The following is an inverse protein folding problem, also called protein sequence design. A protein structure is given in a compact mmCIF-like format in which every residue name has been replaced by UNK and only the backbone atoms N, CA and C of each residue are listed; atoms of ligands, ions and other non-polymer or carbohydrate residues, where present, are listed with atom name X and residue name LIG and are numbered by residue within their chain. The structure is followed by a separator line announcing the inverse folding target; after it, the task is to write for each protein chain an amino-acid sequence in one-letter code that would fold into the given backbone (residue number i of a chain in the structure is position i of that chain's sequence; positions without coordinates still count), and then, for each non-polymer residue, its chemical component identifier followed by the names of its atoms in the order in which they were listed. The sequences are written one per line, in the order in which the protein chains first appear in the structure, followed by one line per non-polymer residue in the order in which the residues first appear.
data_IF_264210347790
#
_entry.id   IF_264210347790
#
_cell.length_a   1.000
_cell.length_b   1.000
_cell.length_c   1.000
_cell.angle_alpha   90.00
_cell.angle_beta   90.00
_cell.angle_gamma   90.00
#
_symmetry.space_group_name_H-M   'P 1'
#
loop_
_entity.id
_entity.type
_entity.pdbx_description
1 polymer ?
#
# COMPACT_ATOMS: atom_id res chain seq x y z
N UNK A 1 61.04 -64.64 -7.49
CA UNK A 1 61.32 -62.90 -7.69
C UNK A 1 62.46 -62.90 -6.53
N UNK A 2 63.63 -63.06 -6.91
CA UNK A 2 64.81 -62.22 -5.98
C UNK A 2 64.91 -60.58 -6.47
N UNK A 3 64.57 -59.50 -5.64
CA UNK A 3 64.67 -58.48 -5.76
C UNK A 3 66.28 -57.89 -5.10
N UNK A 4 67.24 -57.16 -5.99
CA UNK A 4 68.75 -57.14 -5.63
C UNK A 4 68.72 -55.87 -6.04
N UNK A 5 69.49 -55.01 -4.98
CA UNK A 5 69.66 -53.49 -5.14
C UNK A 5 71.06 -53.57 -5.92
N UNK A 6 71.09 -53.11 -7.36
CA UNK A 6 72.21 -52.80 -7.71
C UNK A 6 72.84 -51.07 -8.36
N UNK A 7 73.66 -50.45 -7.01
CA UNK A 7 73.59 -48.92 -7.35
C UNK A 7 71.92 -48.51 -6.36
N UNK A 8 72.10 -47.06 -7.15
CA UNK A 8 70.57 -46.99 -6.84
C UNK A 8 69.40 -46.80 -6.92
N UNK A 9 69.41 -47.95 -8.49
CA UNK A 9 68.69 -48.46 -8.90
C UNK A 9 68.13 -49.81 -8.20
N UNK A 10 66.36 -49.77 -8.36
CA UNK A 10 66.06 -51.23 -7.88
C UNK A 10 65.76 -52.30 -9.00
N UNK A 11 66.19 -53.29 -9.54
CA UNK A 11 66.10 -54.16 -10.51
C UNK A 11 65.21 -55.38 -10.12
N UNK A 12 64.34 -56.05 -11.19
CA UNK A 12 63.61 -57.15 -11.12
C UNK A 12 64.54 -58.32 -11.72
N UNK A 13 65.39 -58.99 -10.87
CA UNK A 13 66.07 -60.12 -11.43
C UNK A 13 65.12 -61.13 -11.64
N UNK A 14 64.85 -62.02 -13.18
CA UNK A 14 64.07 -63.43 -13.10
C UNK A 14 65.04 -63.93 -14.03
N UNK A 15 65.06 -65.63 -13.42
CA UNK A 15 65.71 -66.68 -14.11
C UNK A 15 64.84 -67.21 -15.05
N UNK A 16 64.94 -67.34 -16.62
CA UNK A 16 64.18 -68.21 -17.11
C UNK A 16 65.11 -69.00 -17.77
N UNK A 17 64.23 -70.74 -17.49
CA UNK A 17 65.43 -71.69 -18.14
C UNK A 17 64.92 -71.50 -19.67
N UNK A 18 66.40 -71.56 -20.31
CA UNK A 18 66.61 -71.79 -21.60
C UNK A 18 66.77 -72.99 -22.05
N UNK A 19 66.35 -73.48 -22.88
CA UNK A 19 66.80 -74.94 -23.30
C UNK A 19 67.59 -74.84 -24.67
N UNK A 20 69.11 -74.42 -24.75
CA UNK A 20 70.05 -74.67 -25.80
C UNK A 20 71.21 -74.77 -26.01
N UNK A 21 71.57 -76.11 -26.20
CA UNK A 21 73.13 -76.47 -26.29
C UNK A 21 73.96 -76.31 -25.50
N UNK A 22 74.02 -74.32 -25.06
CA UNK A 22 75.42 -74.23 -24.94
C UNK A 22 74.96 -73.43 -24.14
N UNK A 23 74.18 -72.71 -23.51
CA UNK A 23 72.98 -71.81 -22.14
C UNK A 23 72.52 -72.12 -21.32
N UNK A 24 72.71 -72.88 -19.91
CA UNK A 24 71.73 -73.03 -18.89
C UNK A 24 71.41 -72.13 -18.34
N UNK A 25 70.94 -70.52 -18.70
CA UNK A 25 69.56 -70.47 -18.19
C UNK A 25 70.12 -68.65 -18.67
N UNK A 26 69.09 -67.94 -19.11
CA UNK A 26 69.11 -66.53 -20.04
C UNK A 26 68.16 -65.96 -18.55
N UNK A 27 69.38 -64.33 -18.63
CA UNK A 27 69.16 -63.70 -17.11
C UNK A 27 68.68 -62.40 -17.94
N UNK A 28 67.55 -62.16 -18.16
CA UNK A 28 66.80 -60.84 -18.20
C UNK A 28 66.59 -60.15 -16.96
N UNK A 29 67.34 -58.72 -17.09
CA UNK A 29 67.20 -57.93 -16.27
C UNK A 29 66.91 -56.25 -17.18
N UNK A 30 65.42 -56.32 -15.99
CA UNK A 30 64.74 -55.01 -16.30
C UNK A 30 65.33 -53.76 -15.16
N UNK A 31 65.52 -52.87 -15.84
CA UNK A 31 65.32 -51.67 -14.85
C UNK A 31 64.14 -50.87 -14.42
N UNK A 32 63.27 -50.81 -13.33
CA UNK A 32 62.39 -50.28 -12.84
C UNK A 32 62.40 -49.07 -12.34
N UNK A 33 63.62 -48.57 -12.59
CA UNK A 33 63.38 -46.63 -12.85
C UNK A 33 62.74 -45.93 -13.37
N UNK A 34 62.06 -46.28 -14.39
CA UNK A 34 60.96 -45.78 -15.25
C UNK A 34 59.75 -45.92 -14.86
N UNK A 35 59.35 -47.45 -14.27
CA UNK A 35 58.18 -47.26 -14.27
C UNK A 35 57.96 -46.89 -12.41
N UNK A 36 59.30 -46.65 -11.52
CA UNK A 36 59.04 -45.72 -10.19
C UNK A 36 58.66 -44.88 -10.73
N UNK A 37 59.62 -43.75 -11.48
CA UNK A 37 59.52 -42.53 -11.94
C UNK A 37 58.03 -42.12 -12.63
N UNK A 38 57.39 -43.07 -13.46
CA UNK A 38 55.99 -42.84 -13.60
C UNK A 38 55.26 -43.23 -12.41
N UNK A 39 55.38 -43.87 -11.73
CA UNK A 39 54.62 -44.06 -10.30
C UNK A 39 54.24 -42.86 -9.68
N UNK A 40 55.61 -42.76 -9.44
CA UNK A 40 56.09 -40.97 -8.32
C UNK A 40 55.24 -40.28 -9.27
N UNK A 41 55.23 -39.90 -10.75
CA UNK A 41 54.40 -38.86 -11.02
C UNK A 41 52.82 -38.75 -11.60
N UNK A 42 52.55 -40.07 -10.92
CA UNK A 42 51.27 -40.36 -11.24
C UNK A 42 50.43 -40.05 -9.69
N UNK A 43 50.97 -40.12 -8.63
CA UNK A 43 50.77 -39.73 -7.17
C UNK A 43 51.05 -38.66 -6.69
N UNK A 44 51.91 -37.75 -7.75
CA UNK A 44 52.32 -36.16 -7.52
C UNK A 44 51.05 -35.93 -8.09
N UNK A 45 50.27 -36.06 -9.38
CA UNK A 45 49.24 -35.28 -10.42
C UNK A 45 48.08 -35.45 -8.92
N UNK A 46 48.02 -36.82 -8.84
CA UNK A 46 47.25 -36.84 -8.38
C UNK A 46 46.57 -36.68 -6.47
N UNK A 47 47.96 -36.16 -6.28
CA UNK A 47 47.78 -35.10 -4.70
C UNK A 47 47.46 -34.01 -5.10
N UNK A 48 48.10 -33.36 -5.95
CA UNK A 48 47.67 -32.45 -6.36
C UNK A 48 46.21 -31.93 -7.10
N UNK A 49 46.15 -32.86 -7.61
CA UNK A 49 44.74 -33.05 -8.05
C UNK A 49 43.53 -33.07 -7.10
N UNK A 50 44.01 -33.55 -5.94
CA UNK A 50 43.05 -33.74 -4.47
C UNK A 50 43.04 -32.60 -3.77
N UNK A 51 44.13 -32.01 -3.65
CA UNK A 51 43.81 -30.73 -2.76
C UNK A 51 43.76 -29.65 -3.76
N UNK A 52 43.88 -29.58 -5.05
CA UNK A 52 43.04 -28.89 -6.03
C UNK A 52 41.26 -28.58 -5.74
N UNK A 53 41.07 -30.04 -6.12
CA UNK A 53 39.24 -30.81 -5.97
C UNK A 53 39.03 -29.82 -4.61
N UNK A 54 39.65 -30.36 -3.35
CA UNK A 54 39.24 -29.28 -1.73
C UNK A 54 39.26 -28.08 -1.82
N UNK A 55 40.23 -27.50 -2.45
CA UNK A 55 40.35 -26.17 -2.22
C UNK A 55 38.91 -26.09 -3.20
N UNK A 56 38.88 -25.79 -3.99
CA UNK A 56 38.16 -25.65 -5.11
C UNK A 56 36.59 -26.13 -4.21
N UNK A 57 35.90 -26.90 -3.64
CA UNK A 57 34.81 -27.31 -2.76
C UNK A 57 34.98 -26.43 -1.87
N UNK A 58 35.63 -26.15 -0.78
CA UNK A 58 36.05 -25.38 0.72
C UNK A 58 35.83 -23.83 -0.12
N UNK A 59 36.59 -23.18 -1.18
CA UNK A 59 36.34 -22.02 -1.95
C UNK A 59 34.46 -22.17 -2.14
N UNK A 60 33.82 -23.01 -2.82
CA UNK A 60 32.43 -22.90 -3.56
C UNK A 60 31.61 -22.67 -2.24
N UNK A 61 31.58 -24.06 -1.04
CA UNK A 61 31.30 -23.81 -0.42
C UNK A 61 31.18 -22.69 0.72
N UNK A 62 32.23 -21.78 0.75
CA UNK A 62 32.40 -20.82 1.35
C UNK A 62 31.87 -19.61 0.78
N UNK A 63 31.73 -19.52 -0.55
CA UNK A 63 30.78 -18.26 -1.41
C UNK A 63 29.33 -18.85 -1.32
N UNK A 64 28.81 -20.36 -1.28
CA UNK A 64 27.42 -20.19 -1.34
C UNK A 64 26.80 -19.86 0.48
N UNK A 65 27.58 -20.32 1.20
CA UNK A 65 26.98 -20.08 2.43
C UNK A 65 27.36 -18.34 2.57
N UNK A 66 28.17 -17.60 2.35
CA UNK A 66 28.37 -15.71 2.40
C UNK A 66 26.65 -15.55 1.72
N UNK A 67 27.32 -16.12 0.10
CA UNK A 67 26.58 -15.37 -0.91
C UNK A 67 24.72 -15.68 -0.89
N UNK A 68 24.45 -17.00 -0.13
CA UNK A 68 23.09 -17.18 -0.33
C UNK A 68 22.62 -17.37 1.04
N UNK A 69 23.39 -18.10 2.20
CA UNK A 69 22.90 -18.75 3.15
C UNK A 69 22.71 -17.65 4.42
N UNK A 70 23.68 -17.09 4.70
CA UNK A 70 23.76 -15.98 5.18
C UNK A 70 22.43 -14.78 5.11
N UNK A 71 22.49 -14.09 3.63
CA UNK A 71 21.97 -13.29 3.19
C UNK A 71 20.21 -13.77 3.65
N UNK A 72 20.01 -14.99 3.41
CA UNK A 72 18.66 -15.78 3.45
C UNK A 72 18.43 -15.47 4.66
N UNK A 73 18.87 -15.85 5.47
CA UNK A 73 19.35 -15.96 7.03
C UNK A 73 18.52 -14.69 7.62
N UNK A 74 19.36 -13.18 7.12
CA UNK A 74 19.17 -12.00 7.35
C UNK A 74 17.48 -11.69 6.82
N UNK A 75 17.24 -12.05 5.82
CA UNK A 75 15.99 -12.19 4.91
C UNK A 75 14.71 -12.57 6.22
N UNK A 76 14.83 -13.94 6.75
CA UNK A 76 13.78 -14.87 7.52
C UNK A 76 14.10 -13.74 8.60
N UNK A 77 14.79 -13.10 9.28
CA UNK A 77 14.90 -12.73 10.98
C UNK A 77 14.42 -11.18 10.65
N UNK A 78 14.62 -10.29 9.40
CA UNK A 78 14.21 -9.31 9.23
C UNK A 78 12.19 -9.27 8.84
N UNK A 79 12.20 -10.02 8.25
CA UNK A 79 10.42 -10.84 7.82
C UNK A 79 9.67 -10.97 9.21
N UNK A 80 10.29 -12.01 10.42
CA UNK A 80 9.90 -12.39 11.54
C UNK A 80 9.61 -11.13 12.29
N UNK A 81 11.01 -10.00 12.32
CA UNK A 81 10.59 -8.91 12.84
C UNK A 81 9.27 -7.82 12.73
N UNK A 82 9.57 -7.75 10.81
CA UNK A 82 8.54 -7.27 10.87
C UNK A 82 6.82 -7.90 10.82
N UNK A 83 6.58 -8.97 10.62
CA UNK A 83 5.81 -9.43 11.56
C UNK A 83 5.34 -9.49 13.11
N UNK A 84 6.06 -8.97 14.08
CA UNK A 84 5.89 -8.62 15.17
C UNK A 84 6.16 -7.26 15.24
N UNK A 85 5.67 -6.48 13.83
CA UNK A 85 5.28 -5.11 14.03
C UNK A 85 6.49 -4.08 14.37
N UNK A 86 7.98 -5.02 14.07
CA UNK A 86 9.04 -3.79 13.83
C UNK A 86 9.34 -3.67 12.15
N UNK A 87 8.59 -2.33 12.18
CA UNK A 87 8.45 -2.08 10.98
C UNK A 87 9.28 -1.07 10.45
N UNK A 88 10.53 -0.30 11.24
CA UNK A 88 11.79 0.30 10.98
C UNK A 88 12.68 -0.03 10.86
N UNK A 89 12.90 -1.64 10.73
CA UNK A 89 14.13 -2.53 10.38
C UNK A 89 14.23 -2.56 8.68
N UNK A 90 15.34 -2.56 8.04
CA UNK A 90 15.70 -2.23 7.13
C UNK A 90 16.61 -3.57 6.35
N UNK A 91 16.80 -4.20 5.26
CA UNK A 91 18.03 -4.86 4.45
C UNK A 91 18.86 -4.26 3.86
N UNK A 92 20.18 -4.22 4.49
CA UNK A 92 21.12 -3.85 3.72
C UNK A 92 20.69 -4.10 2.49
N UNK A 93 20.97 -3.52 1.17
CA UNK A 93 20.91 -3.50 -0.57
C UNK A 93 22.64 -3.71 -0.77
N UNK A 94 23.14 -4.33 -1.44
CA UNK A 94 24.16 -4.30 -1.93
C UNK A 94 24.18 -3.52 -3.80
N UNK A 95 23.51 -3.49 -4.28
CA UNK A 95 23.42 -2.21 -5.26
C UNK A 95 23.85 -3.34 -6.89
N UNK A 96 23.61 -4.23 -6.35
CA UNK A 96 23.59 -5.40 -7.47
C UNK A 96 22.25 -5.79 -8.24
N UNK A 97 22.01 -4.77 -9.48
CA UNK A 97 20.34 -4.94 -9.81
C UNK A 97 20.26 -6.73 -10.62
N UNK A 98 21.59 -7.66 -10.55
CA UNK A 98 21.37 -9.31 -11.34
C UNK A 98 21.39 -10.17 -10.18
N UNK A 99 21.86 -9.78 -8.93
CA UNK A 99 21.41 -10.37 -7.75
C UNK A 99 19.87 -10.48 -7.22
N UNK A 100 19.45 -11.92 -7.35
CA UNK A 100 18.33 -12.40 -6.91
C UNK A 100 17.90 -12.32 -5.26
N UNK A 101 19.34 -12.03 -4.64
CA UNK A 101 19.08 -11.93 -3.08
C UNK A 101 18.82 -10.71 -2.56
N UNK A 102 19.10 -9.43 -3.46
CA UNK A 102 19.22 -7.73 -3.51
C UNK A 102 17.66 -7.54 -3.64
N UNK A 103 17.51 -8.20 -4.84
CA UNK A 103 16.31 -8.37 -5.04
C UNK A 103 14.80 -8.15 -4.19
N UNK A 104 15.06 -9.27 -3.61
CA UNK A 104 14.30 -10.12 -2.57
C UNK A 104 14.22 -8.61 -1.18
N UNK A 105 15.48 -8.82 -1.14
CA UNK A 105 15.83 -7.73 -0.18
C UNK A 105 14.82 -6.37 -0.42
N UNK A 106 15.56 -6.16 -1.83
CA UNK A 106 14.48 -4.93 -1.87
C UNK A 106 12.43 -5.15 -1.73
N UNK A 107 11.91 -5.96 -2.38
CA UNK A 107 11.15 -6.14 -2.13
C UNK A 107 10.30 -6.14 -0.67
N UNK A 108 11.12 -7.22 0.12
CA UNK A 108 10.81 -7.24 1.43
C UNK A 108 11.02 -5.23 2.67
N UNK A 109 11.90 -4.57 2.15
CA UNK A 109 11.91 -3.55 2.17
C UNK A 109 10.85 -2.32 2.09
N UNK A 110 10.38 -2.81 0.66
CA UNK A 110 9.33 -2.11 0.37
C UNK A 110 7.74 -2.45 0.61
N UNK A 111 7.84 -3.72 1.12
CA UNK A 111 6.84 -4.27 2.20
C UNK A 111 7.24 -3.64 3.72
N UNK A 112 7.96 -3.96 3.91
CA UNK A 112 8.20 -3.29 5.54
C UNK A 112 7.42 -1.78 5.60
N UNK A 113 8.27 -0.97 4.12
CA UNK A 113 7.82 0.54 4.55
C UNK A 113 6.35 0.76 4.08
N UNK A 114 5.49 -0.09 3.49
CA UNK A 114 3.88 0.29 2.83
C UNK A 114 3.42 -0.32 4.03
N UNK A 115 3.66 -1.65 4.97
CA UNK A 115 3.21 -1.65 6.32
C UNK A 115 3.10 -0.79 7.75
N UNK A 116 4.07 0.54 7.64
CA UNK A 116 5.08 1.27 8.28
C UNK A 116 4.07 2.53 8.14
N UNK A 117 4.22 3.00 6.54
CA UNK A 117 3.07 3.50 6.62
C UNK A 117 1.77 3.37 6.60
N UNK A 118 0.78 2.73 6.75
CA UNK A 118 -0.38 2.26 6.76
C UNK A 118 -0.39 2.20 7.85
N UNK A 119 0.37 1.53 8.88
CA UNK A 119 0.38 1.87 10.51
C UNK A 119 0.63 3.06 11.24
N UNK A 120 1.24 4.10 10.18
CA UNK A 120 1.72 5.39 10.90
C UNK A 120 0.12 6.15 10.66
N UNK A 121 -0.87 5.81 9.31
CA UNK A 121 -2.13 6.64 9.23
C UNK A 121 -2.81 5.81 9.67
N UNK A 122 -2.99 4.88 10.43
CA UNK A 122 -4.01 3.69 10.95
C UNK A 122 -4.05 5.05 12.53
N UNK A 123 -2.60 5.47 13.21
CA UNK A 123 -2.23 5.70 14.11
C UNK A 123 -3.18 7.44 14.32
N UNK A 124 -2.51 8.07 13.21
CA UNK A 124 -3.05 9.26 12.82
C UNK A 124 -4.54 9.72 12.79
N UNK A 125 -5.24 8.81 11.95
CA UNK A 125 -6.40 8.69 12.51
C UNK A 125 -6.82 8.14 13.78
N UNK A 126 -6.74 7.15 14.69
CA UNK A 126 -7.15 6.86 15.80
C UNK A 126 -7.29 8.13 16.90
N UNK A 127 -5.83 8.96 16.24
CA UNK A 127 -5.59 10.24 17.18
C UNK A 127 -6.70 11.46 16.82
N UNK A 128 -6.61 11.70 15.51
CA UNK A 128 -7.76 12.22 14.72
C UNK A 128 -8.99 12.23 15.50
N UNK A 129 -9.27 11.43 15.27
CA UNK A 129 -10.67 10.76 15.83
C UNK A 129 -10.78 10.79 16.98
N UNK A 130 -10.39 10.75 17.92
CA UNK A 130 -10.33 10.66 19.20
C UNK A 130 -10.26 12.63 19.44
N UNK A 131 -9.54 13.21 18.58
CA UNK A 131 -9.77 14.56 18.85
C UNK A 131 -11.22 15.39 18.62
N UNK A 132 -11.79 15.00 17.44
CA UNK A 132 -12.49 15.00 16.44
C UNK A 132 -14.01 15.24 17.45
N UNK A 133 -14.01 13.89 18.33
CA UNK A 133 -15.00 13.69 19.16
C UNK A 133 -14.76 14.05 20.43
N UNK A 134 -13.60 14.40 20.82
CA UNK A 134 -13.59 15.29 22.16
C UNK A 134 -13.90 16.82 22.20
N UNK A 135 -13.70 17.12 20.89
CA UNK A 135 -14.22 18.78 21.09
C UNK A 135 -15.91 18.94 21.14
N UNK A 136 -16.55 18.51 20.35
CA UNK A 136 -18.01 18.57 20.51
C UNK A 136 -18.53 17.64 21.81
N UNK A 137 -17.86 16.92 22.43
CA UNK A 137 -18.22 16.14 23.79
C UNK A 137 -17.97 17.23 24.60
N UNK A 138 -16.52 18.07 24.90
CA UNK A 138 -15.96 19.05 25.69
C UNK A 138 -18.06 20.41 25.49
N UNK A 139 -17.71 20.56 24.27
CA UNK A 139 -18.77 21.65 24.36
C UNK A 139 -20.69 21.44 24.79
N UNK A 140 -20.54 20.15 24.65
CA UNK A 140 -21.70 19.39 25.24
C UNK A 140 -21.83 19.71 26.68
N UNK A 141 -20.76 18.95 27.30
CA UNK A 141 -20.44 18.79 28.63
C UNK A 141 -20.20 20.24 29.38
N UNK A 142 -20.14 21.45 28.36
CA UNK A 142 -20.01 22.58 29.60
C UNK A 142 -21.02 23.42 29.21
N UNK A 143 -21.95 23.28 28.01
CA UNK A 143 -23.26 23.68 27.90
C UNK A 143 -24.36 23.65 28.84
N UNK A 144 -24.23 21.79 29.20
CA UNK A 144 -24.84 21.12 30.30
C UNK A 144 -24.67 21.51 31.98
N UNK A 145 -23.78 21.66 32.03
CA UNK A 145 -22.74 22.74 33.20
C UNK A 145 -23.73 23.93 33.59
N UNK A 146 -23.34 25.06 32.44
CA UNK A 146 -23.99 26.30 32.31
C UNK A 146 -25.34 25.94 32.36
N UNK A 147 -26.40 25.06 31.45
CA UNK A 147 -27.66 25.15 31.94
C UNK A 147 -28.30 24.47 33.04
N UNK A 148 -27.22 23.80 33.59
CA UNK A 148 -27.36 23.38 34.77
C UNK A 148 -27.64 24.49 36.39
N UNK A 149 -26.67 25.66 36.23
CA UNK A 149 -27.01 26.95 36.98
C UNK A 149 -27.83 27.95 36.54
N UNK A 150 -28.43 27.99 35.52
CA UNK A 150 -29.54 28.67 34.87
C UNK A 150 -30.79 28.29 35.54
N UNK A 151 -31.57 29.18 36.34
CA UNK A 151 -32.82 29.35 37.42
C UNK A 151 -33.72 29.37 36.66
N UNK A 152 -33.56 30.63 35.07
CA UNK A 152 -35.00 30.28 34.28
C UNK A 152 -34.74 30.18 32.91
N UNK A 153 -35.58 29.29 32.96
CA UNK A 153 -35.61 28.35 31.18
C UNK A 153 -35.97 29.51 30.08
N UNK A 154 -36.57 30.47 30.22
CA UNK A 154 -36.73 31.82 29.41
C UNK A 154 -35.77 32.51 28.95
N UNK A 155 -34.27 32.31 29.63
CA UNK A 155 -33.68 33.24 29.19
C UNK A 155 -32.61 32.67 28.12
N UNK A 156 -32.45 33.46 27.87
CA UNK A 156 -31.65 33.84 25.89
C UNK A 156 -30.35 32.49 25.74
N UNK A 157 -29.83 32.12 26.60
CA UNK A 157 -29.05 31.17 27.46
C UNK A 157 -29.02 30.02 27.31
N UNK A 158 -29.87 29.99 27.87
CA UNK A 158 -30.98 28.33 27.64
C UNK A 158 -31.08 27.99 26.02
N UNK A 159 -32.03 28.69 26.28
CA UNK A 159 -32.36 28.47 24.41
C UNK A 159 -30.94 27.98 23.68
N UNK A 160 -30.37 28.86 23.58
CA UNK A 160 -29.08 28.91 22.49
C UNK A 160 -28.13 28.08 23.06
N UNK A 161 -28.18 27.31 24.55
CA UNK A 161 -27.36 26.44 25.26
C UNK A 161 -27.78 24.93 24.19
N UNK A 162 -28.88 24.57 24.71
CA UNK A 162 -30.32 23.18 23.83
C UNK A 162 -29.54 23.04 22.41
N UNK A 163 -29.69 24.35 21.80
CA UNK A 163 -29.56 24.37 20.28
C UNK A 163 -27.85 24.26 19.85
N UNK A 164 -26.92 24.31 20.74
CA UNK A 164 -25.91 23.78 20.86
C UNK A 164 -25.34 22.59 20.56
N UNK A 165 -26.11 22.57 22.22
CA UNK A 165 -26.18 20.65 21.97
C UNK A 165 -26.73 19.71 21.60
N UNK A 166 -27.97 19.94 20.80
CA UNK A 166 -28.52 19.51 20.02
C UNK A 166 -27.91 19.61 18.30
N UNK A 167 -26.93 20.50 18.05
CA UNK A 167 -26.57 20.67 17.18
C UNK A 167 -25.14 19.98 16.88
N UNK A 168 -24.10 19.43 18.56
CA UNK A 168 -23.36 18.79 18.39
C UNK A 168 -23.20 17.45 18.52
N UNK A 169 -24.26 17.12 19.30
CA UNK A 169 -24.89 15.63 18.94
C UNK A 169 -25.12 14.81 17.62
N UNK A 170 -25.94 15.94 16.99
CA UNK A 170 -26.16 15.83 15.32
C UNK A 170 -24.79 15.47 14.50
N UNK A 171 -23.61 16.45 14.99
CA UNK A 171 -22.44 16.45 14.19
C UNK A 171 -21.75 14.90 15.01
N UNK A 172 -21.75 14.47 15.88
CA UNK A 172 -21.83 13.24 16.65
C UNK A 172 -22.01 11.94 15.75
N UNK A 173 -23.26 12.18 16.05
CA UNK A 173 -23.92 10.65 15.35
C UNK A 173 -23.52 10.70 13.71
N UNK A 174 -23.11 12.12 13.28
CA UNK A 174 -22.83 12.01 11.65
C UNK A 174 -21.13 11.38 11.64
N UNK A 175 -20.52 11.89 12.90
CA UNK A 175 -19.09 10.91 12.83
C UNK A 175 -18.77 9.82 12.63
N UNK A 176 -20.39 9.28 13.73
CA UNK A 176 -20.17 7.93 14.05
C UNK A 176 -20.36 6.80 12.90
N UNK A 177 -21.39 7.62 12.03
CA UNK A 177 -21.99 7.20 11.00
C UNK A 177 -20.70 6.71 9.70
N UNK A 178 -20.04 7.90 9.33
CA UNK A 178 -18.65 8.18 8.68
C UNK A 178 -18.00 6.82 9.08
N UNK A 179 -17.56 6.48 10.13
CA UNK A 179 -16.94 5.57 10.77
C UNK A 179 -17.50 4.19 10.68
N UNK A 180 -18.59 4.02 10.70
CA UNK A 180 -19.06 2.53 10.56
C UNK A 180 -19.18 2.81 9.06
N UNK A 181 -19.74 3.19 7.87
CA UNK A 181 -18.94 3.10 6.59
C UNK A 181 -17.85 2.79 6.58
N UNK A 182 -17.05 3.63 7.06
CA UNK A 182 -15.59 3.20 6.58
C UNK A 182 -15.04 2.10 7.31
N UNK A 183 -15.56 1.87 8.35
CA UNK A 183 -15.14 0.14 8.79
C UNK A 183 -15.72 -0.92 8.27
N UNK A 184 -16.80 -0.87 8.06
CA UNK A 184 -17.75 -1.79 6.08
C UNK A 184 -16.86 -1.88 5.10
N UNK A 185 -16.60 -0.55 4.43
CA UNK A 185 -15.61 -0.13 3.43
C UNK A 185 -14.06 -1.14 3.71
N UNK A 186 -13.56 -1.12 4.64
CA UNK A 186 -11.96 -1.43 5.47
C UNK A 186 -12.14 -3.66 5.13
N UNK A 187 -13.73 -4.01 5.64
CA UNK A 187 -13.68 -5.08 5.55
C UNK A 187 -13.96 -5.91 4.16
N UNK A 188 -14.21 -5.02 2.56
CA UNK A 188 -14.75 -5.54 1.73
C UNK A 188 -16.46 -5.77 1.69
N UNK A 189 -17.15 -5.05 2.51
CA UNK A 189 -18.20 -5.93 3.14
C UNK A 189 -19.68 -4.50 2.64
N UNK A 190 -19.02 -3.92 1.47
CA UNK A 190 -20.17 -2.62 1.44
C UNK A 190 -21.10 -3.42 0.37
N UNK A 191 -21.99 -4.08 1.09
CA UNK A 191 -22.90 -4.50 0.04
C UNK A 191 -23.90 -3.36 -0.69
N UNK A 192 -24.11 -3.50 -1.31
CA UNK A 192 -24.25 -2.20 -2.78
C UNK A 192 -25.83 -3.09 -2.90
N UNK A 193 -27.24 -1.97 -3.15
CA UNK A 193 -28.17 -2.39 -3.14
C UNK A 193 -28.65 -1.74 -4.57
N UNK A 194 -28.03 -2.54 -5.64
CA UNK A 194 -27.98 -1.45 -7.30
C UNK A 194 -29.08 -1.97 -8.22
N UNK A 195 -30.20 -0.97 -8.34
CA UNK A 195 -30.94 -0.83 -9.26
C UNK A 195 -30.82 0.20 -10.14
N UNK A 196 -31.93 0.04 -11.56
CA UNK A 196 -31.77 1.17 -12.31
C UNK A 196 -32.51 2.18 -11.66
N UNK A 197 -32.09 3.05 -11.90
CA UNK A 197 -32.58 4.80 -11.08
C UNK A 197 -32.35 6.10 -11.90
N UNK A 198 -32.73 7.26 -11.80
CA UNK A 198 -32.90 8.36 -12.47
C UNK A 198 -31.33 9.21 -11.91
N UNK A 199 -30.06 9.39 -12.30
CA UNK A 199 -29.17 10.17 -11.72
C UNK A 199 -29.63 11.25 -12.00
N UNK A 200 -30.64 12.57 -12.44
CA UNK A 200 -31.16 13.47 -12.23
C UNK A 200 -31.73 14.11 -11.46
N UNK A 201 -32.44 12.55 -10.73
CA UNK A 201 -33.64 13.01 -9.66
C UNK A 201 -32.65 12.88 -8.38
N UNK A 202 -31.85 12.03 -8.23
CA UNK A 202 -30.87 11.71 -6.99
C UNK A 202 -29.81 12.54 -6.76
N UNK A 203 -29.52 13.78 -7.76
CA UNK A 203 -28.86 14.69 -7.87
C UNK A 203 -29.67 15.93 -7.54
N UNK A 204 -30.58 15.82 -7.83
CA UNK A 204 -31.30 17.21 -7.39
C UNK A 204 -31.89 16.81 -5.69
N UNK A 205 -32.14 15.50 -5.37
CA UNK A 205 -32.65 15.23 -4.40
C UNK A 205 -31.16 15.70 -2.92
N UNK A 206 -30.52 15.49 -3.57
CA UNK A 206 -29.14 15.99 -3.13
C UNK A 206 -28.57 17.15 -2.61
N UNK A 207 -28.83 17.83 -3.59
CA UNK A 207 -28.76 19.47 -4.15
C UNK A 207 -29.45 20.19 -3.23
N UNK A 208 -31.10 19.49 -3.37
CA UNK A 208 -32.35 20.39 -2.45
C UNK A 208 -31.76 20.26 -1.03
N UNK A 209 -31.31 18.93 -0.55
CA UNK A 209 -30.83 18.59 0.66
C UNK A 209 -30.15 19.44 1.24
N UNK A 210 -28.78 20.13 0.38
CA UNK A 210 -27.83 20.85 0.55
C UNK A 210 -28.08 22.58 0.57
N UNK A 211 -29.14 22.43 0.25
CA UNK A 211 -29.78 24.14 -0.55
C UNK A 211 -30.19 25.01 1.21
N UNK A 212 -30.93 24.68 1.85
CA UNK A 212 -30.67 25.11 3.44
C UNK A 212 -29.55 25.66 3.62
N UNK A 213 -28.53 24.99 3.71
CA UNK A 213 -27.43 25.05 4.35
C UNK A 213 -26.15 25.68 3.51
N UNK A 214 -26.55 25.70 2.16
CA UNK A 214 -25.94 26.57 1.14
C UNK A 214 -25.77 28.07 1.38
N UNK A 215 -27.46 28.35 1.47
CA UNK A 215 -27.79 29.56 1.47
C UNK A 215 -27.25 30.02 3.59
N UNK A 216 -27.36 29.38 4.28
CA UNK A 216 -27.04 29.94 5.55
C UNK A 216 -25.48 30.00 5.79
N UNK A 217 -24.95 29.68 5.21
CA UNK A 217 -23.35 30.03 4.83
C UNK A 217 -22.97 30.98 4.05
N UNK A 218 -24.24 31.46 2.96
CA UNK A 218 -24.06 32.60 2.52
C UNK A 218 -23.59 32.59 1.09
N UNK A 219 -23.41 30.95 0.75
CA UNK A 219 -23.16 30.55 -0.86
C UNK A 219 -23.85 30.79 -1.35
N UNK A 220 -23.74 31.06 -2.86
CA UNK A 220 -24.46 31.00 -4.29
C UNK A 220 -24.45 29.66 -4.95
N UNK A 221 -25.79 28.71 -5.27
CA UNK A 221 -25.51 27.61 -5.96
C UNK A 221 -25.79 28.11 -7.35
N UNK A 222 -25.61 27.77 -7.53
CA UNK A 222 -25.91 27.60 -9.69
C UNK A 222 -26.51 25.66 -10.15
N UNK A 223 -27.19 25.42 -10.38
CA UNK A 223 -27.48 24.18 -10.58
C UNK A 223 -28.88 24.47 -11.68
N UNK A 224 -28.79 23.60 -12.63
CA UNK A 224 -29.60 23.66 -13.86
C UNK A 224 -29.74 21.91 -14.10
N UNK A 225 -31.42 21.62 -13.87
CA UNK A 225 -31.66 20.54 -14.21
C UNK A 225 -31.85 20.09 -15.33
N UNK A 226 -31.11 19.13 -16.05
CA UNK A 226 -31.53 18.49 -17.28
C UNK A 226 -32.94 18.10 -17.41
N UNK A 227 -33.38 18.48 -18.62
CA UNK A 227 -34.68 17.84 -18.75
C UNK A 227 -34.93 16.41 -19.00
N UNK A 228 -33.82 15.71 -19.43
CA UNK A 228 -33.86 14.51 -20.00
C UNK A 228 -33.51 13.42 -18.75
N UNK A 229 -34.17 12.64 -18.44
CA UNK A 229 -33.85 11.14 -17.58
C UNK A 229 -32.42 10.61 -17.91
N UNK A 230 -31.50 10.78 -17.12
CA UNK A 230 -30.08 10.11 -17.55
C UNK A 230 -30.07 8.66 -16.54
N UNK A 231 -30.26 7.14 -17.37
CA UNK A 231 -30.33 6.56 -16.35
C UNK A 231 -29.08 5.53 -15.89
N UNK A 232 -28.42 5.47 -14.58
CA UNK A 232 -27.70 4.58 -14.30
C UNK A 232 -28.14 3.17 -13.51
N UNK A 233 -27.38 2.70 -13.29
CA UNK A 233 -27.17 1.47 -12.40
C UNK A 233 -26.47 1.34 -11.04
N UNK A 234 -27.53 2.10 -10.31
CA UNK A 234 -26.34 2.20 -8.19
C UNK A 234 -27.13 2.20 -7.45
N UNK A 235 -26.98 2.21 -6.47
CA UNK A 235 -27.31 1.89 -5.14
C UNK A 235 -27.85 3.69 -4.79
N UNK A 236 -29.54 3.73 -4.26
CA UNK A 236 -29.60 5.52 -4.69
C UNK A 236 -28.76 5.75 -3.10
N UNK A 237 -28.83 5.18 -1.79
CA UNK A 237 -28.34 6.13 -0.63
C UNK A 237 -26.61 5.86 -1.06
N UNK A 238 -26.03 4.88 -1.42
CA UNK A 238 -24.41 5.76 -1.62
C UNK A 238 -24.27 6.70 -2.37
N UNK A 239 -25.04 6.58 -3.80
CA UNK A 239 -25.02 7.29 -4.33
C UNK A 239 -25.35 9.27 -3.85
N UNK A 240 -26.56 9.11 -2.99
CA UNK A 240 -26.50 10.57 -2.42
C UNK A 240 -25.64 10.51 -0.96
N UNK A 241 -25.23 9.91 -0.78
CA UNK A 241 -23.94 10.14 0.10
C UNK A 241 -22.92 10.11 -0.59
N UNK A 242 -22.30 9.74 -1.97
CA UNK A 242 -21.40 10.26 -3.13
C UNK A 242 -22.04 12.23 -2.65
N UNK A 243 -22.83 12.45 -3.03
CA UNK A 243 -23.29 13.79 -3.77
C UNK A 243 -23.01 14.52 -2.77
N UNK A 244 -23.22 14.01 -1.16
CA UNK A 244 -23.42 15.23 0.39
C UNK A 244 -22.30 14.73 0.21
N UNK A 245 -21.36 14.58 0.58
CA UNK A 245 -19.79 14.35 0.82
C UNK A 245 -19.29 15.55 -0.01
N UNK A 246 -19.44 15.17 -1.44
CA UNK A 246 -19.12 16.51 -1.96
C UNK A 246 -19.41 17.83 -1.81
N UNK A 247 -20.38 17.91 -2.06
CA UNK A 247 -21.31 19.39 -1.36
C UNK A 247 -20.71 20.03 -0.22
N UNK A 248 -20.86 19.34 0.48
CA UNK A 248 -20.26 19.37 2.22
C UNK A 248 -18.73 20.26 2.10
N UNK A 249 -17.89 19.23 1.32
CA UNK A 249 -16.39 19.84 1.29
C UNK A 249 -16.81 20.84 0.33
N UNK A 250 -17.11 20.86 -0.77
CA UNK A 250 -17.80 22.41 -1.83
C UNK A 250 -17.97 23.57 -0.33
N UNK A 251 -18.91 23.44 0.36
CA UNK A 251 -19.98 24.32 1.42
C UNK A 251 -18.50 24.96 2.23
N UNK A 252 -17.95 23.85 2.67
CA UNK A 252 -17.01 23.74 4.13
C UNK A 252 -15.48 24.41 3.71
N UNK A 253 -15.36 24.25 2.27
CA UNK A 253 -14.10 24.99 1.94
C UNK A 253 -13.91 26.38 1.29
N UNK A 254 -15.77 26.78 0.92
CA UNK A 254 -15.79 28.22 0.03
C UNK A 254 -15.94 28.96 1.27
N UNK A 255 -15.42 30.74 0.60
CA UNK A 255 -16.02 31.41 1.51
C UNK A 255 -16.98 32.30 1.41
N UNK A 256 -17.50 32.85 2.30
CA UNK A 256 -18.82 33.42 2.24
C UNK A 256 -18.79 34.42 1.35
N UNK A 257 -20.01 34.55 -0.01
CA UNK A 257 -20.73 35.50 -1.22
C UNK A 257 -19.51 34.00 -2.47
N UNK A 258 -19.13 33.13 -2.19
CA UNK A 258 -18.70 32.10 -2.91
C UNK A 258 -19.49 31.84 -3.58
N UNK A 259 -19.24 30.84 -4.64
CA UNK A 259 -20.04 29.99 -5.99
C UNK A 259 -20.19 28.74 -5.99
N UNK A 260 -20.83 27.96 -5.79
CA UNK A 260 -20.85 26.13 -5.98
C UNK A 260 -21.96 26.06 -7.25
N UNK A 261 -21.53 25.67 -8.55
CA UNK A 261 -21.74 24.93 -9.47
C UNK A 261 -21.78 23.49 -9.58
N UNK A 262 -23.32 22.95 -9.94
CA UNK A 262 -23.49 21.90 -10.01
C UNK A 262 -24.27 21.48 -11.43
N UNK A 263 -23.67 20.62 -12.08
CA UNK A 263 -23.38 20.60 -13.71
C UNK A 263 -23.49 18.82 -13.83
N UNK A 264 -24.43 18.47 -14.75
CA UNK A 264 -24.96 17.04 -15.07
C UNK A 264 -25.24 16.89 -16.30
N UNK A 265 -24.28 16.03 -17.12
CA UNK A 265 -24.76 15.73 -18.30
C UNK A 265 -24.19 14.10 -18.95
N UNK A 266 -25.27 13.65 -19.80
CA UNK A 266 -24.61 12.30 -19.91
C UNK A 266 -23.70 12.43 -21.62
N UNK A 267 -22.92 11.43 -21.62
CA UNK A 267 -21.74 11.13 -22.87
C UNK A 267 -22.14 10.08 -23.39
N UNK A 268 -21.26 9.47 -24.18
CA UNK A 268 -21.62 8.14 -25.01
C UNK A 268 -21.96 6.89 -24.21
N UNK A 269 -20.66 6.56 -22.59
CA UNK A 269 -21.26 5.36 -21.92
C UNK A 269 -21.14 6.02 -20.87
N UNK A 270 -20.74 7.10 -20.50
CA UNK A 270 -20.99 7.57 -18.98
C UNK A 270 -22.13 8.99 -19.00
N UNK A 271 -22.84 8.87 -17.54
CA UNK A 271 -23.07 10.05 -17.35
C UNK A 271 -21.87 11.22 -16.63
N UNK A 272 -22.14 12.11 -16.39
CA UNK A 272 -20.82 12.76 -15.90
C UNK A 272 -21.63 13.90 -14.60
N UNK A 273 -21.21 14.08 -13.61
CA UNK A 273 -21.72 15.12 -12.41
C UNK A 273 -20.54 15.42 -12.36
N UNK A 274 -20.22 17.79 -11.87
CA UNK A 274 -19.24 18.29 -11.99
C UNK A 274 -19.75 19.14 -11.04
N UNK A 275 -19.00 18.91 -9.80
CA UNK A 275 -19.59 20.07 -8.30
C UNK A 275 -18.03 20.66 -8.51
N UNK A 276 -18.43 22.23 -8.86
CA UNK A 276 -17.32 23.16 -9.05
C UNK A 276 -17.66 24.50 -7.46
N UNK A 277 -16.42 24.21 -6.65
CA UNK A 277 -16.22 25.47 -5.67
C UNK A 277 -15.62 26.51 -6.28
N UNK A 278 -15.47 27.56 -5.30
CA UNK A 278 -15.01 28.90 -5.86
C UNK A 278 -14.00 29.19 -4.15
N UNK A 279 -13.63 27.98 -3.40
CA UNK A 279 -13.02 27.84 -2.05
C UNK A 279 -11.20 28.27 -1.92
N UNK A 280 -10.79 27.76 -1.20
CA UNK A 280 -8.91 27.88 -1.16
C UNK A 280 -8.73 27.43 -2.21
N UNK A 281 -8.70 25.77 -2.39
CA UNK A 281 -7.98 24.94 -3.69
C UNK A 281 -7.13 24.04 -2.65
N UNK A 282 -6.53 23.12 -3.23
CA UNK A 282 -5.90 22.37 -2.46
C UNK A 282 -4.32 22.02 -3.61
N UNK A 283 -3.44 22.22 -2.41
CA UNK A 283 -1.99 22.44 -2.95
C UNK A 283 -1.60 21.11 -3.57
N UNK A 284 -0.75 21.03 -4.96
CA UNK A 284 -0.46 20.37 -5.98
C UNK A 284 0.05 19.32 -4.85
N UNK A 285 0.80 19.23 -3.80
CA UNK A 285 1.46 18.06 -3.25
C UNK A 285 0.61 17.50 -2.26
N UNK A 286 -0.72 17.89 -1.71
CA UNK A 286 -1.64 17.20 -1.76
C UNK A 286 -2.93 16.28 -2.42
N UNK A 287 -3.30 17.03 -3.46
CA UNK A 287 -3.75 16.41 -4.28
C UNK A 287 -3.78 15.03 -5.04
N UNK A 288 -2.52 14.81 -5.04
CA UNK A 288 -2.39 13.25 -5.42
C UNK A 288 -2.83 12.12 -4.18
N UNK A 289 -2.83 12.94 -2.81
CA UNK A 289 -2.92 12.22 -1.89
C UNK A 289 -4.40 12.34 -0.99
N UNK A 290 -5.51 13.39 -1.50
CA UNK A 290 -6.52 13.86 -1.03
C UNK A 290 -7.43 12.43 -1.45
N UNK A 291 -7.81 11.36 -1.90
CA UNK A 291 -8.20 10.44 -1.63
C UNK A 291 -7.86 8.91 -0.92
N UNK A 292 -6.43 9.45 -0.56
CA UNK A 292 -6.09 8.64 0.21
C UNK A 292 -6.59 8.53 1.83
N UNK A 293 -7.09 7.17 2.18
CA UNK A 293 -7.43 7.14 3.53
C UNK A 293 -7.58 7.87 4.34
N UNK A 294 -8.20 8.89 5.78
CA UNK A 294 -7.37 9.30 6.51
C UNK A 294 -6.40 10.67 6.76
N UNK A 295 -6.20 11.23 4.82
CA UNK A 295 -5.50 12.09 4.67
C UNK A 295 -5.90 13.34 4.91
N UNK A 296 -5.53 14.25 5.34
CA UNK A 296 -5.65 15.65 5.66
C UNK A 296 -4.76 16.52 5.05
N UNK A 297 -5.17 17.25 4.62
CA UNK A 297 -4.03 18.28 3.44
C UNK A 297 -3.66 19.11 4.76
N UNK A 298 -2.06 19.67 4.62
CA UNK A 298 -1.88 20.95 5.19
C UNK A 298 -2.86 22.21 5.88
N UNK A 299 -3.66 22.33 5.16
CA UNK A 299 -4.60 23.40 4.89
C UNK A 299 -6.28 22.75 5.82
N UNK A 300 -6.03 21.59 6.14
CA UNK A 300 -7.73 21.08 6.11
C UNK A 300 -8.61 21.85 7.73
N UNK A 301 -9.36 22.17 7.37
CA UNK A 301 -10.56 22.73 8.44
C UNK A 301 -11.03 21.50 9.20
N UNK A 302 -11.33 21.23 10.22
CA UNK A 302 -12.04 20.18 10.97
C UNK A 302 -12.46 19.04 9.84
N UNK A 303 -12.25 17.76 10.19
CA UNK A 303 -13.25 16.46 9.37
C UNK A 303 -12.29 15.52 9.87
N UNK A 304 -12.96 14.41 9.31
CA UNK A 304 -12.35 12.88 9.55
C UNK A 304 -11.19 12.67 8.63
N UNK A 305 -11.13 13.06 7.62
CA UNK A 305 -10.37 12.37 6.28
C UNK A 305 -10.97 11.63 5.79
N UNK A 306 -12.18 10.97 5.58
CA UNK A 306 -12.62 9.78 5.35
C UNK A 306 -13.49 9.97 4.20
N UNK A 307 -14.16 11.03 4.24
CA UNK A 307 -14.85 11.47 2.81
C UNK A 307 -14.50 11.72 1.60
N UNK A 308 -13.84 12.26 1.05
CA UNK A 308 -13.32 11.73 -0.39
C UNK A 308 -12.95 10.15 -0.91
N UNK A 309 -12.48 9.46 0.73
CA UNK A 309 -11.84 8.20 -0.22
C UNK A 309 -13.03 7.28 0.17
N UNK A 310 -14.52 7.60 1.11
CA UNK A 310 -15.11 6.85 1.01
C UNK A 310 -16.15 7.41 -0.41
N UNK A 311 -16.10 8.44 -1.26
CA UNK A 311 -16.36 8.54 -2.28
C UNK A 311 -15.60 7.96 -3.63
N UNK A 312 -14.49 7.86 -3.16
CA UNK A 312 -13.47 6.93 -4.02
C UNK A 312 -14.42 5.63 -4.10
N UNK A 313 -13.86 4.63 -3.02
CA UNK A 313 -14.51 3.89 -3.04
C UNK A 313 -16.23 3.15 -3.21
N UNK A 314 -16.82 3.93 -2.87
CA UNK A 314 -18.04 3.70 -3.79
C UNK A 314 -18.60 3.71 -5.02
N UNK A 315 -17.64 4.94 -6.03
CA UNK A 315 -17.41 5.48 -7.08
C UNK A 315 -16.92 3.89 -7.65
N UNK A 316 -15.48 3.35 -6.96
CA UNK A 316 -14.83 2.34 -7.61
C UNK A 316 -16.13 1.18 -7.52
N UNK A 317 -16.84 0.92 -6.68
CA UNK A 317 -18.16 -0.31 -6.45
C UNK A 317 -18.48 -0.27 -7.77
N UNK A 318 -19.27 0.84 -7.97
CA UNK A 318 -20.03 1.26 -8.80
C UNK A 318 -19.77 1.67 -10.26
N UNK A 319 -18.33 0.97 -11.01
CA UNK A 319 -17.51 0.85 -12.05
C UNK A 319 -17.39 2.48 -12.73
N UNK A 320 -17.37 3.56 -11.79
CA UNK A 320 -17.72 4.66 -11.58
C UNK A 320 -15.94 5.47 -11.83
N UNK A 321 -16.01 6.59 -12.12
CA UNK A 321 -14.76 7.49 -12.01
C UNK A 321 -14.60 8.54 -11.01
N UNK A 322 -13.86 9.25 -10.12
CA UNK A 322 -13.76 9.90 -9.28
C UNK A 322 -11.96 10.88 -9.99
N UNK A 323 -12.45 11.88 -10.61
CA UNK A 323 -11.56 12.35 -11.03
C UNK A 323 -11.09 14.37 -9.81
N UNK A 324 -10.17 14.68 -9.41
CA UNK A 324 -10.29 16.01 -8.94
C UNK A 324 -9.38 16.88 -9.74
N UNK A 325 -9.60 17.90 -9.82
CA UNK A 325 -8.62 18.98 -10.02
C UNK A 325 -8.91 20.54 -9.12
N UNK A 326 -7.74 20.91 -8.85
CA UNK A 326 -7.85 22.11 -8.06
C UNK A 326 -6.76 22.76 -8.27
N UNK A 327 -6.74 24.37 -8.11
CA UNK A 327 -5.89 25.46 -7.72
C UNK A 327 -5.91 25.95 -6.45
N UNK A 328 -5.17 26.35 -5.88
CA UNK A 328 -4.61 27.04 -4.41
C UNK A 328 -5.38 28.18 -4.89
N UNK A 329 -6.38 28.61 -4.28
CA UNK A 329 -7.03 30.54 -4.12
C UNK A 329 -7.92 30.13 -5.44
N UNK A 330 -8.14 29.46 -6.24
CA UNK A 330 -9.14 29.09 -7.02
C UNK A 330 -10.05 28.61 -7.07
N UNK A 331 -9.88 27.58 -6.08
CA UNK A 331 -11.28 26.36 -5.74
C UNK A 331 -10.51 25.00 -6.50
N UNK A 332 -12.26 23.90 -6.48
CA UNK A 332 -11.66 22.65 -7.03
C UNK A 332 -12.88 22.35 -7.77
N UNK A 333 -12.78 21.62 -8.53
CA UNK A 333 -13.12 20.65 -9.70
C UNK A 333 -13.61 19.55 -9.30
N UNK A 334 -14.66 18.71 -8.84
CA UNK A 334 -14.99 17.05 -8.72
C UNK A 334 -15.69 16.75 -9.65
N UNK A 335 -14.88 15.54 -10.55
CA UNK A 335 -15.86 15.13 -11.71
C UNK A 335 -16.41 13.60 -11.29
N UNK A 336 -17.17 13.50 -11.15
CA UNK A 336 -17.60 11.87 -11.29
C UNK A 336 -18.82 11.07 -12.51
N UNK A 337 -17.73 10.20 -12.89
CA UNK A 337 -18.38 9.68 -14.01
C UNK A 337 -19.41 7.72 -13.68
N UNK A 338 -20.17 8.16 -14.11
CA UNK A 338 -20.92 6.80 -13.91
C UNK A 338 -21.43 6.02 -15.13
N UNK A 339 -21.13 4.78 -15.26
CA UNK A 339 -21.83 4.19 -16.67
C UNK A 339 -23.71 4.58 -16.76
N UNK A 340 -23.67 4.72 -18.30
CA UNK A 340 -24.51 5.04 -18.45
C UNK A 340 -25.82 3.46 -18.49
N UNK A 341 -26.98 3.28 -17.79
CA UNK A 341 -27.84 2.04 -17.71
C UNK A 341 -28.36 1.81 -19.08
N UNK A 342 -28.14 1.03 -20.04
CA UNK A 342 -28.91 0.59 -21.43
C UNK A 342 -29.77 -0.63 -20.96
N UNK A 343 -31.03 -0.82 -20.48
CA UNK A 343 -32.00 -1.95 -20.71
C UNK A 343 -31.36 -2.47 -22.05
N UNK A 344 -31.01 -3.58 -21.62
CA UNK A 344 -30.79 -4.84 -22.85
C UNK A 344 -32.27 -5.50 -23.63
#
# INVERSE_FOLDING_TARGET
MQRSLVGSEMCIRDRVPYDAEDVAALRLVTSLALVERQVKNAVIVSVFLAVAILLFTVMSGLYFVRGIVVPLGQVERTAAGIARGELDVRLPLTGDPHDEVDRLRGTINQMAEGLEETEKMKNEFISSVSHELRTPLTSIRGWVETLMTLDDPTDENYRKGLEIINNETGRLNNMVEELLDFSRLQNGRIRMECRPLDLVAELTDAVLFCEARIRQEGLLLHYTEPEEMIPVYADPDRLRQVFINILDNAIKYSAPGGRITVKLWAGEYKAFVEIIDQGRGIPPEDLENVKTKFYKGSNSVRGSGIGLALVDSIMTALDGTLDIKSTLGRGTVVTLGLPLYHKA
#
